data_IF_346226349816
#
_entry.id   IF_346226349816
#
_cell.length_a   1.000
_cell.length_b   1.000
_cell.length_c   1.000
_cell.angle_alpha   90.00
_cell.angle_beta   90.00
_cell.angle_gamma   90.00
#
_symmetry.space_group_name_H-M   'P 1'
#
loop_
_entity.id
_entity.type
_entity.pdbx_description
1 polymer ?
#
# COMPACT_ATOMS: atom_id res chain seq x y z
N UNK A 1 -22.58 -76.63 13.26
CA UNK A 1 -22.98 -75.60 13.87
C UNK A 1 -21.60 -74.70 13.97
N UNK A 2 -21.15 -73.47 13.32
CA UNK A 2 -19.77 -72.44 13.83
C UNK A 2 -18.51 -72.99 14.06
N UNK A 3 -17.10 -73.56 13.31
CA UNK A 3 -16.36 -71.79 13.68
C UNK A 3 -15.18 -71.68 12.79
N UNK A 4 -15.02 -70.53 12.70
CA UNK A 4 -14.26 -69.69 11.41
C UNK A 4 -12.88 -69.86 12.32
N UNK A 5 -12.00 -70.13 11.80
CA UNK A 5 -10.55 -69.62 11.47
C UNK A 5 -9.99 -68.90 10.55
N UNK A 6 -9.67 -67.59 10.76
CA UNK A 6 -8.84 -66.71 9.38
C UNK A 6 -7.41 -66.89 9.41
N UNK A 7 -6.55 -67.46 9.15
CA UNK A 7 -5.26 -66.97 9.13
C UNK A 7 -4.75 -66.66 7.30
N UNK A 8 -4.12 -65.55 7.64
CA UNK A 8 -3.13 -64.76 6.81
C UNK A 8 -2.37 -65.33 5.62
N UNK A 9 -2.03 -64.88 4.39
CA UNK A 9 -1.11 -65.26 3.46
C UNK A 9 -0.72 -64.05 2.32
N UNK A 10 0.19 -63.42 2.32
CA UNK A 10 0.43 -62.17 2.04
C UNK A 10 0.50 -62.51 0.50
N UNK A 11 -0.65 -61.55 -0.24
CA UNK A 11 0.16 -61.84 -2.01
C UNK A 11 0.73 -60.82 -2.61
N UNK A 12 2.07 -60.78 -2.54
CA UNK A 12 3.37 -60.00 -3.40
C UNK A 12 2.78 -59.55 -4.58
N UNK A 13 2.17 -58.79 -5.08
CA UNK A 13 1.89 -58.77 -6.56
C UNK A 13 2.59 -57.74 -6.95
N UNK A 14 4.02 -58.03 -7.68
CA UNK A 14 4.81 -58.00 -8.77
C UNK A 14 4.24 -57.53 -9.93
N UNK A 15 3.66 -56.79 -10.08
CA UNK A 15 3.07 -56.16 -11.66
C UNK A 15 3.76 -56.31 -12.60
N UNK A 16 4.38 -57.26 -13.49
CA UNK A 16 4.82 -57.16 -14.71
C UNK A 16 4.30 -56.18 -15.20
N UNK A 17 5.48 -55.31 -16.02
CA UNK A 17 4.71 -53.86 -17.23
C UNK A 17 4.99 -54.69 -18.43
N UNK A 18 4.85 -55.30 -18.95
CA UNK A 18 5.29 -55.29 -20.23
C UNK A 18 3.93 -54.88 -21.38
N UNK A 19 4.04 -54.04 -22.33
CA UNK A 19 3.21 -53.51 -23.39
C UNK A 19 3.74 -54.30 -24.70
N UNK A 20 2.68 -54.89 -24.76
CA UNK A 20 2.54 -55.33 -26.41
C UNK A 20 2.47 -54.48 -27.62
N UNK A 21 3.34 -54.72 -28.37
CA UNK A 21 3.83 -53.65 -29.88
C UNK A 21 3.30 -54.87 -31.02
N UNK A 22 2.07 -54.82 -31.60
CA UNK A 22 2.17 -54.97 -33.29
C UNK A 22 3.44 -54.96 -34.08
N UNK A 23 3.93 -56.30 -34.26
CA UNK A 23 4.33 -56.26 -35.30
C UNK A 23 4.18 -56.08 -37.01
N UNK A 24 4.60 -55.14 -37.83
CA UNK A 24 4.07 -54.69 -38.67
C UNK A 24 3.94 -55.57 -40.16
N UNK A 25 4.92 -56.45 -39.90
CA UNK A 25 5.48 -57.94 -41.10
C UNK A 25 4.07 -58.96 -40.46
N UNK A 26 4.12 -59.68 -39.31
CA UNK A 26 3.37 -60.47 -39.04
C UNK A 26 2.04 -60.52 -38.42
N UNK A 27 1.82 -58.87 -38.26
CA UNK A 27 -0.07 -59.24 -37.65
C UNK A 27 0.08 -59.70 -36.19
N UNK A 28 1.31 -59.70 -35.30
CA UNK A 28 1.30 -60.25 -34.24
C UNK A 28 1.56 -59.33 -33.04
N UNK A 29 1.15 -59.66 -32.20
CA UNK A 29 0.99 -58.35 -30.80
C UNK A 29 2.49 -59.60 -30.52
N UNK A 30 3.42 -58.33 -30.27
CA UNK A 30 4.94 -59.26 -29.10
C UNK A 30 5.34 -58.20 -27.97
N UNK A 31 5.99 -59.30 -26.75
CA UNK A 31 5.90 -58.36 -25.43
C UNK A 31 7.26 -57.84 -25.53
N UNK A 32 7.41 -56.37 -25.44
CA UNK A 32 8.66 -55.45 -25.54
C UNK A 32 9.13 -54.89 -23.97
N UNK A 33 9.93 -55.34 -23.48
CA UNK A 33 10.57 -54.85 -22.42
C UNK A 33 10.64 -53.60 -21.85
N UNK A 34 9.18 -52.94 -21.27
CA UNK A 34 9.05 -51.37 -21.29
C UNK A 34 10.60 -50.98 -19.98
N UNK A 35 11.64 -50.58 -20.22
CA UNK A 35 12.69 -49.54 -19.01
C UNK A 35 11.63 -48.65 -18.78
N UNK A 36 11.33 -49.49 -17.39
CA UNK A 36 10.29 -48.33 -16.95
C UNK A 36 11.29 -47.75 -15.66
N UNK A 37 11.91 -46.37 -16.09
CA UNK A 37 12.99 -45.63 -15.25
C UNK A 37 11.77 -44.87 -14.41
N UNK A 38 11.33 -45.51 -14.07
CA UNK A 38 10.32 -44.83 -12.57
C UNK A 38 11.74 -44.15 -11.95
N UNK A 39 11.98 -42.57 -12.62
CA UNK A 39 12.06 -41.47 -11.44
C UNK A 39 11.24 -41.04 -10.46
N UNK A 40 10.98 -41.97 -9.64
CA UNK A 40 10.10 -42.18 -8.02
C UNK A 40 10.64 -40.99 -7.85
N UNK A 41 10.04 -39.92 -7.78
CA UNK A 41 9.94 -38.93 -6.59
C UNK A 41 10.02 -39.55 -5.76
N UNK A 42 10.99 -40.30 -4.37
CA UNK A 42 10.72 -41.03 -3.44
C UNK A 42 9.47 -40.88 -2.72
N UNK A 43 8.21 -41.30 -2.28
CA UNK A 43 7.57 -41.47 -1.70
C UNK A 43 7.59 -40.57 -0.32
N UNK A 44 8.83 -40.63 0.56
CA UNK A 44 9.70 -40.20 1.47
C UNK A 44 9.37 -38.77 1.13
N UNK A 45 10.14 -38.27 0.03
CA UNK A 45 10.22 -36.85 -0.47
C UNK A 45 8.39 -36.34 -0.68
N UNK A 46 8.00 -36.79 -0.93
CA UNK A 46 6.32 -36.34 -0.98
C UNK A 46 5.92 -36.48 -0.13
N UNK A 47 6.27 -37.41 1.12
CA UNK A 47 5.35 -37.14 2.69
C UNK A 47 5.77 -35.66 3.41
N UNK A 48 7.18 -35.32 2.93
CA UNK A 48 7.65 -34.61 3.45
C UNK A 48 6.75 -33.17 2.98
N UNK A 49 6.95 -32.96 1.99
CA UNK A 49 6.68 -31.73 1.04
C UNK A 49 5.21 -31.53 1.68
N UNK A 50 4.14 -32.36 1.76
CA UNK A 50 2.99 -32.34 2.25
C UNK A 50 2.78 -32.24 4.02
N UNK A 51 4.33 -32.47 4.55
CA UNK A 51 3.98 -31.97 6.10
C UNK A 51 4.22 -31.32 5.95
N UNK A 52 5.38 -30.21 5.23
CA UNK A 52 5.81 -28.78 4.90
C UNK A 52 4.59 -27.98 4.53
N UNK A 53 3.41 -28.67 3.75
CA UNK A 53 2.59 -27.48 3.16
C UNK A 53 1.31 -27.54 4.86
N UNK A 54 1.57 -28.95 5.25
CA UNK A 54 0.58 -28.54 6.67
C UNK A 54 1.01 -27.78 7.48
N UNK A 55 1.86 -27.46 7.87
CA UNK A 55 2.89 -26.65 8.64
C UNK A 55 3.01 -25.27 8.50
N UNK A 56 3.23 -24.91 6.77
CA UNK A 56 2.75 -24.02 6.44
C UNK A 56 1.51 -23.16 6.52
N UNK A 57 0.58 -23.87 6.48
CA UNK A 57 -1.06 -23.29 6.33
C UNK A 57 -1.61 -23.66 8.21
N UNK A 58 -0.92 -24.16 8.69
CA UNK A 58 -0.88 -24.23 10.46
C UNK A 58 -0.33 -22.70 10.59
N UNK A 59 0.36 -22.43 10.26
CA UNK A 59 1.47 -21.11 10.98
C UNK A 59 0.87 -19.95 9.64
N UNK A 60 0.12 -19.79 8.66
CA UNK A 60 -0.56 -18.83 7.84
C UNK A 60 -2.35 -19.23 8.56
N UNK A 61 -2.99 -19.73 9.62
CA UNK A 61 -3.78 -19.87 10.29
C UNK A 61 -3.66 -19.34 11.57
N UNK A 62 -2.41 -19.19 12.38
CA UNK A 62 -2.08 -19.03 13.87
C UNK A 62 -1.99 -17.09 13.48
N UNK A 63 -0.96 -16.84 12.40
CA UNK A 63 -1.03 -15.55 12.36
C UNK A 63 -2.60 -14.72 12.03
N UNK A 64 -3.52 -15.62 10.89
CA UNK A 64 -5.03 -14.81 11.00
C UNK A 64 -5.54 -14.50 11.92
N UNK A 65 -5.27 -15.53 13.03
CA UNK A 65 -6.05 -15.76 14.40
C UNK A 65 -5.43 -14.63 15.40
N UNK A 66 -4.05 -14.35 15.04
CA UNK A 66 -3.62 -13.73 16.44
C UNK A 66 -4.00 -11.92 15.47
N UNK A 67 -3.91 -11.91 14.52
CA UNK A 67 -4.48 -10.04 13.79
C UNK A 67 -5.96 -10.25 14.54
N UNK A 68 -7.01 -11.41 14.38
CA UNK A 68 -7.93 -11.10 14.99
C UNK A 68 -8.25 -10.73 16.26
N UNK A 69 -7.53 -11.69 17.28
CA UNK A 69 -7.21 -11.27 18.99
C UNK A 69 -6.65 -9.84 18.89
N UNK A 70 -5.75 -9.13 17.98
CA UNK A 70 -5.36 -7.91 18.21
C UNK A 70 -6.46 -6.84 17.47
N UNK A 71 -6.92 -7.05 16.82
CA UNK A 71 -8.43 -6.67 16.29
C UNK A 71 -9.47 -6.82 17.65
N UNK A 72 -9.73 -7.86 18.29
CA UNK A 72 -10.51 -7.73 19.81
C UNK A 72 -10.02 -6.89 20.57
N UNK A 73 -8.72 -6.71 21.05
CA UNK A 73 -8.11 -5.91 21.92
C UNK A 73 -8.13 -4.06 21.61
N UNK A 74 -8.11 -3.64 20.50
CA UNK A 74 -8.49 -2.57 20.29
C UNK A 74 -9.97 -2.05 19.63
N UNK A 75 -10.55 -2.52 19.71
CA UNK A 75 -12.29 -2.09 19.54
C UNK A 75 -12.82 -2.35 21.08
N UNK A 76 -13.69 -1.43 21.18
CA UNK A 76 -14.56 -1.62 22.97
C UNK A 76 -15.77 -3.16 22.95
N UNK A 77 -15.97 -3.89 23.62
CA UNK A 77 -16.65 -5.16 24.09
C UNK A 77 -16.59 -6.26 22.62
N UNK A 78 -15.42 -6.44 22.12
CA UNK A 78 -15.97 -7.16 20.59
C UNK A 78 -15.10 -8.97 21.30
N UNK A 79 -14.78 -8.84 22.61
CA UNK A 79 -14.11 -10.21 23.25
C UNK A 79 -14.86 -11.75 22.32
N UNK A 80 -16.54 -10.87 22.71
CA UNK A 80 -17.34 -12.55 22.57
C UNK A 80 -18.00 -12.08 21.09
N UNK A 81 -17.49 -11.91 20.25
CA UNK A 81 -17.91 -11.87 18.57
C UNK A 81 -17.17 -13.05 17.83
N UNK A 82 -18.06 -13.64 17.35
CA UNK A 82 -18.13 -14.04 15.86
C UNK A 82 -16.73 -13.24 14.80
N UNK A 83 -16.18 -14.02 13.89
CA UNK A 83 -15.32 -13.15 13.03
C UNK A 83 -16.52 -12.35 12.27
N UNK A 84 -16.92 -12.71 11.54
CA UNK A 84 -17.78 -11.46 10.79
C UNK A 84 -18.23 -10.37 11.45
N UNK A 85 -19.25 -10.68 12.71
CA UNK A 85 -19.44 -9.74 13.31
C UNK A 85 -18.37 -8.68 13.78
N UNK A 86 -17.30 -9.45 14.09
CA UNK A 86 -15.69 -8.66 15.21
C UNK A 86 -15.66 -7.52 13.54
N UNK A 87 -15.83 -8.15 12.40
CA UNK A 87 -14.93 -6.87 11.25
C UNK A 87 -16.31 -6.12 10.97
N UNK A 88 -17.89 -6.64 11.00
CA UNK A 88 -18.13 -5.31 10.88
C UNK A 88 -18.04 -4.43 11.76
N UNK A 89 -18.04 -4.45 13.04
CA UNK A 89 -17.88 -3.73 14.38
C UNK A 89 -16.96 -3.03 13.93
N UNK A 90 -15.66 -3.50 13.95
CA UNK A 90 -14.68 -2.87 13.47
C UNK A 90 -14.61 -1.65 12.27
N UNK A 91 -15.03 -2.20 11.21
CA UNK A 91 -15.72 -1.09 9.94
C UNK A 91 -16.46 0.09 10.56
N UNK A 92 -17.36 -0.35 11.55
CA UNK A 92 -18.31 0.62 11.87
C UNK A 92 -17.80 1.59 13.01
N UNK A 93 -16.67 1.06 13.76
CA UNK A 93 -16.20 1.85 14.66
C UNK A 93 -15.13 2.83 14.28
N UNK A 94 -14.26 2.27 13.18
CA UNK A 94 -13.32 2.78 12.35
C UNK A 94 -14.19 4.30 11.54
N UNK A 95 -15.48 4.25 11.02
CA UNK A 95 -15.78 4.92 10.32
C UNK A 95 -16.62 6.10 11.52
N UNK A 96 -16.98 6.01 12.60
CA UNK A 96 -17.45 6.50 13.87
C UNK A 96 -16.16 7.59 13.83
N UNK A 97 -15.32 6.58 14.43
CA UNK A 97 -13.60 7.71 14.95
C UNK A 97 -13.68 8.43 13.77
N UNK A 98 -13.29 8.16 12.42
CA UNK A 98 -13.51 9.38 11.40
C UNK A 98 -13.92 10.06 11.30
N UNK A 99 -15.30 10.01 11.74
CA UNK A 99 -15.92 11.20 11.60
C UNK A 99 -15.89 12.46 12.94
N UNK A 100 -16.10 11.60 14.36
CA UNK A 100 -15.88 12.26 15.29
C UNK A 100 -13.95 12.90 15.03
N UNK A 101 -13.13 12.30 14.52
CA UNK A 101 -12.14 13.15 14.39
C UNK A 101 -12.31 14.54 13.32
N UNK A 102 -13.13 14.27 12.25
CA UNK A 102 -13.15 14.79 11.19
C UNK A 102 -14.50 16.07 12.00
N UNK A 103 -15.23 16.21 12.66
CA UNK A 103 -15.81 17.11 13.92
C UNK A 103 -14.92 17.79 14.72
N UNK A 104 -13.98 17.21 15.16
CA UNK A 104 -13.62 17.55 16.47
C UNK A 104 -12.24 18.26 15.56
N UNK A 105 -11.91 18.55 14.31
CA UNK A 105 -11.60 18.55 13.81
C UNK A 105 -11.98 20.00 12.62
N UNK A 106 -12.79 20.41 13.23
CA UNK A 106 -13.96 21.56 12.39
C UNK A 106 -13.25 22.85 12.69
N UNK A 107 -12.60 23.65 11.80
CA UNK A 107 -12.36 24.97 11.69
C UNK A 107 -11.08 25.10 12.09
N UNK A 108 -10.48 23.62 12.54
CA UNK A 108 -8.82 23.42 12.72
C UNK A 108 -8.22 23.06 10.89
N UNK A 109 -7.08 23.96 11.38
CA UNK A 109 -6.16 23.91 9.95
C UNK A 109 -4.84 22.45 10.00
N UNK A 110 -5.66 21.43 10.03
CA UNK A 110 -4.78 19.94 10.16
C UNK A 110 -4.64 19.54 8.85
N UNK A 111 -3.56 19.15 8.38
CA UNK A 111 -3.31 18.37 7.71
C UNK A 111 -4.01 16.74 7.49
N UNK A 112 -4.48 16.47 6.46
CA UNK A 112 -5.05 15.55 6.34
C UNK A 112 -4.07 13.88 5.46
N UNK A 113 -4.27 12.49 5.51
CA UNK A 113 -3.49 12.07 5.25
C UNK A 113 -2.94 11.76 3.80
N UNK A 114 -4.32 12.26 3.03
CA UNK A 114 -4.25 12.18 1.44
C UNK A 114 -3.60 13.75 0.99
N UNK A 115 -3.01 13.33 -0.27
CA UNK A 115 -2.80 14.94 -1.26
C UNK A 115 -4.03 15.62 -1.76
N UNK A 116 -4.34 16.61 -1.30
CA UNK A 116 -5.33 17.32 -1.80
C UNK A 116 -5.02 19.08 -2.22
N UNK A 117 -6.01 19.52 -3.12
CA UNK A 117 -5.49 20.75 -3.56
C UNK A 117 -7.16 21.08 -4.19
N UNK A 118 -7.56 22.71 -2.92
CA UNK A 118 -8.46 22.71 -3.28
C UNK A 118 -8.41 24.20 -3.72
N UNK A 119 -9.15 24.94 -4.77
CA UNK A 119 -9.32 26.25 -5.04
C UNK A 119 -10.57 26.78 -5.59
N UNK A 120 -10.83 28.12 -4.53
CA UNK A 120 -12.44 28.39 -3.96
C UNK A 120 -12.24 29.60 -4.36
N UNK A 121 -13.20 30.21 -5.18
CA UNK A 121 -13.58 31.62 -5.71
C UNK A 121 -14.51 32.26 -3.93
N UNK A 122 -13.72 33.57 -3.29
CA UNK A 122 -13.86 34.01 -2.23
C UNK A 122 -14.35 35.33 -2.75
N UNK A 123 -15.71 35.85 -2.08
CA UNK A 123 -15.97 37.17 -2.56
C UNK A 123 -15.13 38.12 -2.07
N UNK A 124 -15.56 39.76 -2.91
CA UNK A 124 -14.43 40.87 -2.36
C UNK A 124 -14.42 41.06 -0.82
N UNK A 125 -13.25 40.84 -0.11
CA UNK A 125 -13.44 41.68 0.82
C UNK A 125 -12.53 43.27 0.79
N UNK A 126 -12.83 43.92 1.66
CA UNK A 126 -11.97 45.56 1.79
C UNK A 126 -11.72 45.97 0.11
N UNK A 127 -12.35 46.19 -0.85
CA UNK A 127 -12.31 46.94 -2.26
C UNK A 127 -11.81 45.62 -3.19
N UNK A 128 -11.42 44.91 -2.76
CA UNK A 128 -10.61 43.99 -4.21
C UNK A 128 -12.09 43.33 -4.76
N UNK A 129 -11.85 43.06 -6.18
CA UNK A 129 -13.48 42.17 -6.38
C UNK A 129 -13.44 41.18 -6.51
N UNK A 130 -12.22 40.40 -6.39
CA UNK A 130 -11.58 38.58 -6.71
C UNK A 130 -10.91 38.47 -5.95
N UNK A 131 -10.94 37.64 -5.18
CA UNK A 131 -10.17 36.98 -3.95
C UNK A 131 -10.23 35.35 -4.50
N UNK A 132 -8.94 34.82 -4.41
CA UNK A 132 -8.87 33.06 -5.09
C UNK A 132 -8.29 32.64 -3.18
N UNK A 133 -9.45 31.66 -3.04
CA UNK A 133 -8.27 30.73 -2.03
C UNK A 133 -8.04 29.32 -2.37
N UNK A 134 -6.62 29.04 -2.44
CA UNK A 134 -6.11 27.89 -2.72
C UNK A 134 -5.22 27.52 -1.57
N UNK A 135 -6.05 26.02 -1.03
CA UNK A 135 -5.47 25.02 -0.15
C UNK A 135 -4.94 24.34 -0.57
N UNK A 136 -3.96 23.44 0.06
CA UNK A 136 -2.88 22.43 -0.48
C UNK A 136 -2.39 21.69 0.43
N UNK A 137 -2.91 20.74 0.85
CA UNK A 137 -2.37 19.55 1.83
C UNK A 137 -1.01 18.48 0.71
N UNK A 138 -0.51 18.17 1.52
CA UNK A 138 1.14 17.17 0.89
C UNK A 138 2.23 16.45 1.87
N UNK A 139 2.85 15.75 1.49
CA UNK A 139 4.04 15.89 2.55
C UNK A 139 5.51 17.01 2.01
N UNK A 140 5.71 17.73 2.85
CA UNK A 140 6.93 18.95 3.11
C UNK A 140 8.14 18.29 2.59
N UNK A 141 8.44 19.35 1.44
CA UNK A 141 9.46 18.93 0.70
C UNK A 141 10.22 20.78 0.71
N UNK A 142 12.12 20.66 1.06
CA UNK A 142 12.68 21.53 1.01
C UNK A 142 11.99 21.83 -0.20
N UNK A 143 11.64 23.49 0.04
CA UNK A 143 11.83 24.47 -1.79
C UNK A 143 10.78 24.07 -1.58
N UNK A 144 9.67 23.66 -1.58
CA UNK A 144 7.99 23.73 -1.91
C UNK A 144 7.39 24.85 -2.11
N UNK A 145 7.54 25.84 -1.13
CA UNK A 145 6.91 26.85 -0.77
C UNK A 145 7.56 27.78 -2.15
N UNK A 146 8.79 28.02 -2.35
CA UNK A 146 9.45 28.65 -2.82
C UNK A 146 9.23 28.47 -4.51
N UNK A 147 8.66 26.89 -4.70
CA UNK A 147 8.18 26.67 -6.05
C UNK A 147 6.59 27.16 -6.46
N UNK A 148 6.03 26.69 -5.42
CA UNK A 148 4.53 27.62 -5.28
C UNK A 148 4.43 28.97 -5.73
N UNK A 149 5.31 29.80 -4.90
CA UNK A 149 5.27 31.20 -5.20
C UNK A 149 5.57 31.97 -6.67
N UNK A 150 6.75 31.08 -6.80
CA UNK A 150 7.34 31.11 -8.59
C UNK A 150 6.38 30.65 -9.17
N UNK A 151 5.32 29.84 -9.28
CA UNK A 151 4.48 29.07 -10.30
C UNK A 151 2.99 30.18 -10.04
N UNK A 152 2.83 30.73 -9.07
CA UNK A 152 1.86 32.08 -8.23
C UNK A 152 2.17 33.32 -9.70
N UNK A 153 3.89 33.80 -8.93
CA UNK A 153 4.44 34.71 -9.72
C UNK A 153 4.20 34.78 -11.38
N UNK A 154 4.51 33.77 -11.82
CA UNK A 154 4.44 33.38 -13.41
C UNK A 154 2.92 33.37 -13.77
N UNK A 155 1.88 33.41 -13.17
CA UNK A 155 0.33 34.04 -13.36
C UNK A 155 0.35 35.14 -12.89
N UNK A 156 1.42 36.04 -12.43
CA UNK A 156 0.83 37.36 -11.96
C UNK A 156 0.24 37.41 -11.03
N UNK A 157 -0.09 36.72 -10.19
CA UNK A 157 -0.55 36.19 -9.19
C UNK A 157 0.04 36.48 -7.92
N UNK A 158 -0.66 37.13 -6.81
CA UNK A 158 -0.08 38.05 -5.09
C UNK A 158 -0.06 37.58 -3.97
N UNK A 159 0.33 36.39 -3.42
CA UNK A 159 0.17 35.84 -2.29
C UNK A 159 0.12 36.68 -1.47
N UNK A 160 -1.69 37.29 -0.98
CA UNK A 160 -1.84 38.41 0.06
C UNK A 160 -1.67 37.74 1.85
N UNK A 161 -1.97 36.21 2.11
CA UNK A 161 -1.55 35.59 3.26
C UNK A 161 -1.47 34.62 2.81
N UNK A 162 -0.99 33.48 4.12
CA UNK A 162 -0.42 31.95 3.92
C UNK A 162 -0.59 31.62 5.09
N UNK A 163 -2.10 30.47 5.61
CA UNK A 163 -1.84 29.86 6.78
C UNK A 163 -1.19 28.88 6.59
N UNK A 164 -0.47 28.35 7.26
CA UNK A 164 0.47 27.11 7.29
C UNK A 164 0.62 26.21 8.46
N UNK A 165 0.19 24.63 8.33
CA UNK A 165 -0.02 24.12 9.28
C UNK A 165 0.48 22.85 9.31
N UNK A 166 1.96 22.18 9.95
CA UNK A 166 2.06 20.93 9.84
C UNK A 166 2.10 19.54 11.05
N UNK A 167 2.15 18.71 10.68
CA UNK A 167 1.57 17.22 11.45
C UNK A 167 2.59 15.96 10.51
N UNK A 168 3.18 15.58 11.56
CA UNK A 168 4.03 14.39 11.23
C UNK A 168 4.54 13.97 9.81
N UNK A 169 5.22 15.46 9.05
CA UNK A 169 5.88 15.53 7.63
C UNK A 169 4.91 15.57 7.06
N UNK A 170 3.72 16.22 6.94
CA UNK A 170 2.92 16.36 6.15
C UNK A 170 2.83 17.85 6.35
N UNK A 171 2.29 19.05 5.22
CA UNK A 171 2.14 20.39 5.26
C UNK A 171 0.81 20.35 5.04
N UNK A 172 -0.24 21.82 5.66
CA UNK A 172 -1.29 21.92 4.77
C UNK A 172 -1.29 23.62 4.63
N UNK A 173 -0.88 24.22 3.44
CA UNK A 173 -1.38 25.24 3.46
C UNK A 173 -2.63 26.05 2.74
N UNK A 174 -2.96 27.03 2.94
CA UNK A 174 -4.06 27.89 2.49
C UNK A 174 -3.79 29.62 2.34
N UNK A 175 -3.48 29.54 0.76
CA UNK A 175 -3.34 30.89 0.55
C UNK A 175 -4.37 31.52 -0.10
N UNK A 176 -4.09 32.97 0.22
CA UNK A 176 -5.63 34.15 -0.44
C UNK A 176 -4.42 34.70 -0.85
N UNK A 177 -4.92 34.67 -2.24
CA UNK A 177 -4.40 35.37 -3.56
C UNK A 177 -5.06 36.33 -4.30
N UNK A 178 -4.04 37.47 -5.19
CA UNK A 178 -4.80 38.07 -5.62
C UNK A 178 -4.24 38.29 -6.87
N UNK A 179 -4.77 39.12 -8.29
CA UNK A 179 -4.47 38.97 -9.32
C UNK A 179 -3.40 40.40 -9.28
N UNK A 180 -2.37 40.36 -9.99
CA UNK A 180 -1.53 41.98 -10.01
C UNK A 180 -2.18 42.69 -11.57
N UNK A 181 -2.92 42.11 -12.12
CA UNK A 181 -3.30 42.79 -13.52
C UNK A 181 -4.86 43.15 -12.81
N UNK A 182 -5.12 44.52 -13.53
CA UNK A 182 -6.30 44.90 -13.70
C UNK A 182 -7.01 44.06 -14.65
N UNK A 183 -7.65 42.71 -14.66
CA UNK A 183 -8.88 42.11 -15.51
C UNK A 183 -9.77 42.10 -14.79
N UNK A 184 -10.69 42.30 -15.90
CA UNK A 184 -12.37 42.32 -15.50
C UNK A 184 -13.05 41.25 -14.98
N UNK A 185 -12.90 41.20 -13.73
CA UNK A 185 -13.35 40.25 -13.19
C UNK A 185 -14.89 39.75 -12.91
N UNK A 186 -15.56 40.91 -13.36
CA UNK A 186 -16.92 40.64 -13.42
C UNK A 186 -17.35 39.84 -14.47
N UNK A 187 -16.41 39.24 -15.32
CA UNK A 187 -17.11 37.82 -16.22
C UNK A 187 -16.70 36.50 -15.30
N UNK A 188 -17.53 35.25 -14.98
CA UNK A 188 -17.63 34.52 -14.55
C UNK A 188 -16.57 33.56 -15.48
N UNK A 189 -16.62 32.91 -16.35
CA UNK A 189 -16.03 32.32 -17.32
C UNK A 189 -14.58 33.02 -17.14
N UNK A 190 -13.91 34.17 -17.30
CA UNK A 190 -12.74 34.65 -16.70
C UNK A 190 -11.99 33.85 -15.24
N UNK A 191 -13.28 33.84 -14.25
CA UNK A 191 -12.62 33.87 -12.87
C UNK A 191 -12.46 31.89 -12.85
N UNK A 192 -13.43 31.13 -13.61
CA UNK A 192 -13.43 29.57 -13.74
C UNK A 192 -11.96 29.84 -13.82
N UNK A 193 -11.69 29.98 -15.46
CA UNK A 193 -10.33 30.19 -16.22
C UNK A 193 -8.98 30.31 -15.44
N UNK A 194 -8.73 31.46 -14.45
CA UNK A 194 -8.34 31.22 -13.42
C UNK A 194 -8.24 30.60 -12.24
N UNK A 195 -8.76 30.45 -11.75
CA UNK A 195 -9.11 28.96 -10.79
C UNK A 195 -8.73 27.67 -10.94
N UNK A 196 -8.98 27.29 -12.20
CA UNK A 196 -8.46 26.08 -12.91
C UNK A 196 -6.60 26.40 -13.14
N UNK A 197 -6.25 27.81 -13.88
CA UNK A 197 -4.90 27.89 -13.56
C UNK A 197 -3.89 28.02 -12.48
N UNK A 198 -4.46 27.97 -11.33
CA UNK A 198 -3.96 28.08 -10.34
C UNK A 198 -4.12 26.92 -9.51
N UNK A 199 -5.07 25.91 -10.13
CA UNK A 199 -4.98 24.60 -9.24
C UNK A 199 -3.83 23.26 -10.41
N UNK A 200 -3.71 23.67 -11.53
CA UNK A 200 -2.60 23.89 -12.48
C UNK A 200 -1.57 24.08 -12.45
N UNK A 201 -1.35 24.78 -11.78
CA UNK A 201 0.12 25.23 -11.25
C UNK A 201 0.57 24.51 -9.94
N UNK A 202 -0.43 24.28 -9.02
CA UNK A 202 -0.15 23.72 -7.93
C UNK A 202 -0.16 22.45 -7.77
N UNK A 203 -1.44 21.78 -8.78
CA UNK A 203 -0.41 20.24 -9.25
C UNK A 203 0.98 20.20 -10.21
N UNK A 204 1.46 20.90 -10.79
CA UNK A 204 2.17 21.26 -11.76
C UNK A 204 3.71 20.71 -10.26
N UNK A 205 3.71 21.98 -9.77
CA UNK A 205 4.64 21.58 -8.45
C UNK A 205 4.92 20.77 -7.84
N UNK A 206 3.49 20.38 -7.28
CA UNK A 206 3.65 18.88 -6.47
C UNK A 206 4.45 17.90 -7.29
N UNK A 207 3.66 17.53 -8.71
CA UNK A 207 3.99 16.36 -9.58
C UNK A 207 5.91 16.70 -9.97
N UNK A 208 6.52 17.78 -9.84
CA UNK A 208 7.92 17.40 -10.07
C UNK A 208 8.76 16.95 -8.57
N UNK A 209 8.04 17.17 -7.58
CA UNK A 209 8.36 16.97 -6.15
C UNK A 209 8.48 15.33 -5.94
N UNK A 210 7.20 14.70 -6.66
CA UNK A 210 6.77 13.27 -6.42
C UNK A 210 8.07 12.62 -7.71
N UNK A 211 8.47 12.77 -8.75
CA UNK A 211 9.39 12.49 -9.30
C UNK A 211 10.76 12.58 -9.17
N UNK A 212 10.84 13.51 -8.37
CA UNK A 212 12.25 13.43 -7.31
C UNK A 212 12.64 12.60 -6.41
N UNK A 213 11.21 11.82 -5.86
CA UNK A 213 11.12 10.80 -4.62
C UNK A 213 11.79 9.96 -5.12
N UNK A 214 11.17 9.51 -6.34
CA UNK A 214 11.15 8.10 -7.41
C UNK A 214 12.98 8.00 -7.24
N UNK A 215 13.49 8.87 -7.52
CA UNK A 215 14.33 8.91 -8.47
C UNK A 215 15.78 8.98 -6.98
N UNK A 216 15.09 10.08 -6.00
CA UNK A 216 16.04 9.73 -4.48
C UNK A 216 15.94 8.63 -3.91
N UNK A 217 14.52 7.93 -3.79
CA UNK A 217 14.59 6.24 -3.36
C UNK A 217 15.52 5.23 -3.59
N UNK A 218 15.38 5.74 -5.35
CA UNK A 218 16.71 4.23 -5.13
C UNK A 218 18.02 4.35 -4.70
N UNK A 219 18.37 5.36 -3.95
CA UNK A 219 19.93 5.62 -3.92
C UNK A 219 20.32 5.35 -2.33
N UNK A 220 19.40 4.85 -2.00
CA UNK A 220 19.46 3.92 -0.35
C UNK A 220 20.27 2.50 -0.55
N UNK A 221 21.58 2.44 -0.72
CA UNK A 221 22.45 1.05 0.20
C UNK A 221 23.73 1.78 0.07
N UNK A 222 24.45 2.39 0.66
CA UNK A 222 26.59 2.50 1.23
C UNK A 222 25.91 2.44 2.49
N UNK A 223 25.88 1.43 3.63
CA UNK A 223 26.67 0.53 4.80
C UNK A 223 27.95 1.12 4.77
N UNK A 224 27.90 2.94 5.53
CA UNK A 224 28.75 3.04 5.96
C UNK A 224 29.56 2.80 7.09
N UNK A 225 30.14 1.59 7.46
CA UNK A 225 30.87 0.98 8.46
C UNK A 225 31.42 2.29 9.79
N UNK A 226 30.90 2.85 10.37
CA UNK A 226 31.70 3.74 11.64
C UNK A 226 32.57 3.33 12.70
N UNK A 227 33.37 3.32 12.75
CA UNK A 227 34.33 3.29 13.76
C UNK A 227 34.55 1.80 14.00
N UNK A 228 35.70 1.01 13.76
CA UNK A 228 36.57 0.14 15.12
C UNK A 228 37.66 0.64 15.74
N UNK A 229 37.44 0.79 17.05
CA UNK A 229 38.23 1.43 18.12
C UNK A 229 39.52 0.33 18.51
N UNK A 230 40.33 0.85 17.75
CA UNK A 230 41.64 0.46 18.43
C UNK A 230 41.98 1.08 19.95
N UNK A 231 41.89 0.45 20.99
CA UNK A 231 42.57 0.71 22.29
C UNK A 231 43.79 0.56 22.10
N UNK A 232 44.95 1.47 21.98
CA UNK A 232 46.55 1.34 22.78
C UNK A 232 46.30 2.08 23.61
N UNK A 233 46.43 1.58 24.86
CA UNK A 233 47.26 2.19 26.04
C UNK A 233 48.36 1.61 26.46
N UNK A 234 49.43 1.82 26.23
CA UNK A 234 50.87 1.74 26.46
C UNK A 234 51.59 2.70 26.93
N UNK A 235 52.42 2.52 27.97
CA UNK A 235 52.89 3.98 28.87
C UNK A 235 52.85 5.25 29.05
N UNK A 236 52.90 5.30 30.38
CA UNK A 236 54.13 5.32 31.54
C UNK A 236 53.92 5.05 32.85
#
# INVERSE_FOLDING_TARGET
MTNTLTETLMNSGYGSSFSLVLDRQRGELVEAPVKLERKGVSTERTIDALKSHSEAERRRRARITAHLDTLRSLIPATTKMDKASLLGEVIRHLKELKKNAGQACEGLMIPKDNDEISVEEQGGLNGFPYLIRASLCCEYKPGLLSDIRQALDALHLMIMSADIATLEGRMKNVFVIISCKEQNFEDAACRQVLTGLVHQALRSVLNRFSVLQDILGTRKRRRVSIFSSSSSEDFL
#
